data_IF_450342751088
#
_entry.id   IF_450342751088
#
_cell.length_a   1.000
_cell.length_b   1.000
_cell.length_c   1.000
_cell.angle_alpha   90.00
_cell.angle_beta   90.00
_cell.angle_gamma   90.00
#
_symmetry.space_group_name_H-M   'P 1'
#
loop_
_entity.id
_entity.type
_entity.pdbx_description
1 polymer ?
#
# COMPACT_ATOMS: atom_id res chain seq x y z
N UNK A 1 -66.08 35.22 -18.46
CA UNK A 1 -66.44 34.25 -18.66
C UNK A 1 -65.98 33.27 -18.03
N UNK A 2 -66.99 32.48 -16.78
CA UNK A 2 -66.48 31.80 -15.68
C UNK A 2 -66.03 30.41 -16.40
N UNK A 3 -65.13 29.80 -15.94
CA UNK A 3 -64.49 28.27 -16.06
C UNK A 3 -65.47 27.90 -15.52
N UNK A 4 -66.41 26.50 -16.03
CA UNK A 4 -67.43 25.76 -14.85
C UNK A 4 -66.10 25.14 -14.22
N UNK A 5 -66.63 24.95 -12.40
CA UNK A 5 -65.84 24.27 -11.56
C UNK A 5 -65.36 22.87 -11.63
N UNK A 6 -66.64 22.05 -12.78
CA UNK A 6 -66.48 20.94 -12.91
C UNK A 6 -65.30 20.53 -13.66
N UNK A 7 -64.60 21.43 -14.52
CA UNK A 7 -63.82 21.16 -15.64
C UNK A 7 -62.41 21.28 -14.89
N UNK A 8 -62.41 21.98 -13.85
CA UNK A 8 -60.88 22.10 -12.83
C UNK A 8 -60.43 20.80 -12.25
N UNK A 9 -61.23 20.09 -11.68
CA UNK A 9 -61.21 18.68 -10.64
C UNK A 9 -61.11 17.54 -11.72
N UNK A 10 -61.68 17.60 -12.90
CA UNK A 10 -61.22 16.66 -14.31
C UNK A 10 -60.26 16.76 -14.57
N UNK A 11 -59.67 18.36 -14.93
CA UNK A 11 -58.30 18.55 -15.50
C UNK A 11 -57.24 18.27 -14.57
N UNK A 12 -57.58 18.68 -12.81
CA UNK A 12 -56.57 18.02 -11.62
C UNK A 12 -56.68 16.59 -11.97
N UNK A 13 -57.50 15.87 -11.82
CA UNK A 13 -57.73 14.57 -11.77
C UNK A 13 -56.79 13.77 -13.29
N UNK A 14 -57.12 14.31 -14.35
CA UNK A 14 -55.70 13.74 -15.57
C UNK A 14 -54.30 14.34 -15.08
N UNK A 15 -54.47 15.43 -14.17
CA UNK A 15 -52.89 15.98 -14.26
C UNK A 15 -52.35 15.06 -13.00
N UNK A 16 -53.08 15.02 -11.91
CA UNK A 16 -52.80 14.14 -10.79
C UNK A 16 -52.77 12.44 -10.47
N UNK A 17 -53.74 11.99 -10.84
CA UNK A 17 -54.22 10.72 -10.77
C UNK A 17 -53.73 9.75 -12.12
N UNK A 18 -53.50 10.33 -12.85
CA UNK A 18 -52.95 9.24 -14.19
C UNK A 18 -50.84 9.19 -14.15
N UNK A 19 -50.92 7.48 -14.12
CA UNK A 19 -50.07 7.11 -14.14
C UNK A 19 -48.43 7.57 -14.94
N UNK A 20 -47.94 7.92 -14.47
CA UNK A 20 -46.43 9.18 -15.03
C UNK A 20 -45.93 8.02 -16.28
N UNK A 21 -46.78 8.16 -17.61
CA UNK A 21 -45.50 7.40 -18.25
C UNK A 21 -44.88 8.11 -19.06
N UNK A 22 -44.03 7.64 -19.89
CA UNK A 22 -43.25 8.23 -21.44
C UNK A 22 -44.08 9.01 -22.44
N UNK A 23 -45.65 8.53 -22.43
CA UNK A 23 -46.24 9.12 -23.22
C UNK A 23 -47.32 10.36 -22.83
N UNK A 24 -47.43 10.38 -21.01
CA UNK A 24 -47.90 11.79 -20.66
C UNK A 24 -47.22 12.68 -19.92
N UNK A 25 -46.30 12.85 -19.93
CA UNK A 25 -45.58 13.82 -18.73
C UNK A 25 -44.09 13.67 -19.44
N UNK A 26 -44.15 14.43 -20.31
CA UNK A 26 -42.29 14.02 -20.93
C UNK A 26 -42.01 15.66 -21.62
N UNK A 27 -42.67 16.57 -20.89
CA UNK A 27 -42.40 18.08 -21.09
C UNK A 27 -41.26 17.97 -20.40
N UNK A 28 -40.00 18.46 -21.28
CA UNK A 28 -38.70 18.63 -20.74
C UNK A 28 -38.40 19.07 -19.33
N UNK A 29 -39.24 20.39 -19.10
CA UNK A 29 -39.01 20.68 -17.78
C UNK A 29 -40.03 20.86 -17.08
N UNK A 30 -40.81 19.72 -16.95
CA UNK A 30 -41.88 19.40 -16.19
C UNK A 30 -41.72 18.82 -14.90
N UNK A 31 -42.02 19.20 -13.46
CA UNK A 31 -42.36 18.51 -12.40
C UNK A 31 -42.50 17.23 -12.56
N UNK A 32 -43.85 17.28 -13.36
CA UNK A 32 -44.02 15.71 -13.82
C UNK A 32 -43.35 14.78 -14.49
N UNK A 33 -42.67 14.92 -15.52
CA UNK A 33 -41.37 14.24 -16.07
C UNK A 33 -40.22 13.88 -15.21
N UNK A 34 -39.82 15.44 -14.08
CA UNK A 34 -38.81 14.76 -13.08
C UNK A 34 -39.50 13.87 -12.07
N UNK A 35 -40.16 13.83 -11.82
CA UNK A 35 -41.10 12.81 -11.10
C UNK A 35 -41.19 11.61 -11.14
N UNK A 36 -41.59 11.08 -12.62
CA UNK A 36 -41.15 10.04 -13.51
C UNK A 36 -39.94 9.56 -13.60
N UNK A 37 -38.75 10.64 -13.60
CA UNK A 37 -37.54 10.36 -13.69
C UNK A 37 -37.05 9.59 -12.79
N UNK A 38 -37.65 9.98 -11.56
CA UNK A 38 -37.06 9.48 -10.18
C UNK A 38 -38.14 7.68 -9.80
N UNK A 39 -39.06 7.67 -10.53
CA UNK A 39 -39.67 6.38 -11.13
C UNK A 39 -38.68 5.33 -11.51
N UNK A 40 -38.35 5.39 -12.82
CA UNK A 40 -38.27 4.73 -13.35
C UNK A 40 -36.51 4.59 -14.13
N UNK A 41 -35.98 5.94 -13.83
CA UNK A 41 -34.61 6.18 -13.80
C UNK A 41 -33.69 5.89 -12.57
N UNK A 42 -34.78 5.70 -11.44
CA UNK A 42 -33.76 5.65 -10.29
C UNK A 42 -32.98 6.87 -9.78
N UNK A 43 -32.44 6.63 -8.91
CA UNK A 43 -31.53 7.44 -8.12
C UNK A 43 -30.38 7.82 -8.00
N UNK A 44 -29.43 9.01 -8.10
CA UNK A 44 -28.61 9.16 -8.19
C UNK A 44 -27.64 8.49 -6.48
N UNK A 45 -28.29 8.85 -5.57
CA UNK A 45 -28.10 8.05 -4.22
C UNK A 45 -26.74 8.71 -3.63
N UNK A 46 -26.68 10.48 -4.05
CA UNK A 46 -25.61 11.17 -3.89
C UNK A 46 -24.34 11.04 -4.72
N UNK A 47 -24.28 9.88 -5.86
CA UNK A 47 -23.22 9.23 -7.45
C UNK A 47 -23.97 9.82 -8.44
N UNK A 48 -22.61 10.08 -9.12
CA UNK A 48 -23.36 9.62 -10.53
C UNK A 48 -22.68 8.79 -11.36
N UNK A 49 -23.55 8.00 -11.75
CA UNK A 49 -23.35 6.24 -12.26
C UNK A 49 -23.03 6.20 -13.83
N UNK A 50 -21.34 5.67 -14.10
CA UNK A 50 -20.89 5.36 -15.30
C UNK A 50 -20.60 4.04 -15.52
N UNK A 51 -21.08 3.41 -16.86
CA UNK A 51 -20.65 2.25 -17.26
C UNK A 51 -20.36 2.53 -18.93
N UNK A 52 -19.00 2.44 -19.19
CA UNK A 52 -18.49 2.34 -20.55
C UNK A 52 -19.19 1.49 -21.41
N UNK A 53 -19.73 0.32 -20.96
CA UNK A 53 -20.11 -1.19 -21.69
C UNK A 53 -21.17 -0.89 -22.16
N UNK A 54 -22.21 -0.98 -20.74
CA UNK A 54 -23.76 -0.50 -21.35
C UNK A 54 -24.30 0.53 -20.85
N UNK A 55 -23.78 1.85 -20.64
CA UNK A 55 -24.51 3.03 -19.98
C UNK A 55 -25.23 3.97 -21.37
N UNK A 56 -25.54 5.07 -21.52
CA UNK A 56 -25.86 6.25 -22.52
C UNK A 56 -24.62 7.14 -22.56
N UNK A 57 -24.71 7.26 -24.35
CA UNK A 57 -24.18 8.53 -24.74
C UNK A 57 -25.46 9.31 -24.85
N UNK A 58 -25.62 10.33 -24.20
CA UNK A 58 -27.24 11.26 -24.47
C UNK A 58 -26.04 12.51 -25.23
N UNK A 59 -26.71 12.82 -26.55
CA UNK A 59 -26.07 14.15 -26.68
C UNK A 59 -25.86 15.26 -26.26
N UNK A 60 -27.07 15.05 -24.84
CA UNK A 60 -27.03 16.00 -23.97
C UNK A 60 -27.62 15.63 -22.74
N UNK A 61 -26.71 15.37 -21.46
CA UNK A 61 -27.33 14.42 -20.32
C UNK A 61 -28.27 15.65 -19.54
N UNK A 62 -29.21 14.78 -19.33
CA UNK A 62 -30.53 15.40 -18.46
C UNK A 62 -30.35 15.15 -17.10
N UNK A 63 -30.21 16.68 -16.02
CA UNK A 63 -30.38 15.96 -14.69
C UNK A 63 -31.87 14.90 -14.39
N UNK A 64 -32.11 14.27 -13.59
CA UNK A 64 -32.63 13.29 -12.85
C UNK A 64 -33.16 12.17 -14.02
N UNK A 65 -32.78 11.80 -14.98
CA UNK A 65 -32.70 11.00 -15.71
C UNK A 65 -31.24 10.27 -16.26
N UNK A 66 -30.22 10.79 -16.81
CA UNK A 66 -29.00 10.12 -16.86
C UNK A 66 -27.96 10.04 -15.96
N UNK A 67 -26.93 9.48 -15.67
CA UNK A 67 -26.42 8.77 -14.79
C UNK A 67 -26.46 8.76 -13.64
N UNK A 68 -27.80 7.80 -13.26
CA UNK A 68 -28.59 7.14 -12.40
C UNK A 68 -28.21 5.63 -12.38
N UNK A 69 -28.35 4.89 -11.38
CA UNK A 69 -28.04 3.56 -10.98
C UNK A 69 -29.06 2.58 -12.34
N UNK A 70 -30.19 3.57 -12.85
CA UNK A 70 -30.53 2.55 -13.77
C UNK A 70 -30.43 2.94 -14.99
N UNK A 71 -29.82 4.13 -15.00
CA UNK A 71 -29.87 4.47 -16.64
C UNK A 71 -27.81 5.45 -16.42
N UNK A 72 -27.22 4.34 -16.61
CA UNK A 72 -25.47 5.10 -16.07
C UNK A 72 -24.94 5.58 -17.14
N UNK A 73 -24.40 6.87 -17.30
CA UNK A 73 -23.75 7.48 -18.74
C UNK A 73 -22.76 6.36 -18.98
N UNK A 74 -21.93 6.51 -20.50
CA UNK A 74 -21.10 5.83 -20.76
C UNK A 74 -19.44 6.54 -21.30
N UNK A 75 -19.72 7.91 -20.72
CA UNK A 75 -18.72 8.93 -20.73
C UNK A 75 -18.42 9.86 -19.40
N UNK A 76 -16.59 10.30 -19.40
CA UNK A 76 -16.38 11.36 -18.58
C UNK A 76 -17.09 12.73 -18.96
N UNK A 77 -17.76 12.88 -19.80
CA UNK A 77 -17.75 14.18 -20.38
C UNK A 77 -18.90 14.53 -19.71
N UNK A 78 -20.10 13.62 -19.95
CA UNK A 78 -21.29 14.09 -19.45
C UNK A 78 -21.71 14.26 -18.19
N UNK A 79 -20.39 12.81 -17.32
CA UNK A 79 -20.55 12.73 -15.71
C UNK A 79 -19.69 14.44 -15.12
N UNK A 80 -19.30 14.89 -16.06
CA UNK A 80 -18.65 16.26 -15.04
C UNK A 80 -19.63 17.46 -15.56
N UNK A 81 -20.68 16.87 -16.86
CA UNK A 81 -21.72 17.70 -16.95
C UNK A 81 -22.87 17.73 -15.33
N UNK A 82 -22.93 16.47 -15.59
CA UNK A 82 -24.43 15.82 -14.92
C UNK A 82 -22.88 16.45 -13.08
N UNK A 83 -22.43 16.05 -12.69
CA UNK A 83 -21.98 16.54 -11.82
C UNK A 83 -21.62 18.23 -11.75
N UNK A 84 -21.29 18.69 -12.18
CA UNK A 84 -21.41 20.01 -11.60
C UNK A 84 -22.67 20.58 -11.62
N UNK A 85 -23.43 20.34 -12.90
CA UNK A 85 -24.83 20.73 -12.48
C UNK A 85 -25.93 20.07 -11.15
N UNK A 86 -25.67 19.32 -10.71
CA UNK A 86 -26.24 18.27 -9.66
C UNK A 86 -25.15 18.76 -8.34
N UNK A 87 -24.39 19.45 -8.21
CA UNK A 87 -23.30 19.70 -6.98
C UNK A 87 -23.00 18.39 -6.53
N UNK A 88 -22.48 17.08 -7.18
CA UNK A 88 -22.31 15.84 -7.33
C UNK A 88 -20.70 15.75 -7.10
N UNK A 89 -19.81 15.16 -6.27
CA UNK A 89 -18.84 15.02 -6.29
C UNK A 89 -18.17 13.15 -6.68
N UNK A 90 -19.08 12.65 -6.44
CA UNK A 90 -18.90 11.13 -6.14
C UNK A 90 -19.47 10.46 -7.55
N UNK A 91 -18.39 9.57 -8.24
CA UNK A 91 -18.74 8.64 -9.10
C UNK A 91 -18.63 7.31 -8.95
N UNK A 92 -19.93 6.58 -9.23
CA UNK A 92 -19.74 5.19 -8.89
C UNK A 92 -19.58 4.30 -10.31
N UNK A 93 -18.37 3.52 -10.37
CA UNK A 93 -18.19 3.03 -11.67
C UNK A 93 -17.99 1.66 -11.69
N UNK A 94 -19.16 0.85 -12.64
CA UNK A 94 -19.40 -0.46 -13.03
C UNK A 94 -18.17 -1.03 -13.21
N UNK A 95 -18.34 -2.34 -13.11
CA UNK A 95 -16.93 -3.55 -12.98
C UNK A 95 -16.97 -3.94 -14.70
N UNK A 96 -15.44 -3.89 -15.09
CA UNK A 96 -15.02 -3.98 -16.00
C UNK A 96 -14.67 -1.92 -17.10
N UNK A 97 -15.89 -1.39 -16.52
CA UNK A 97 -15.08 0.05 -17.34
C UNK A 97 -14.20 0.73 -17.32
N UNK A 98 -13.69 1.22 -18.34
CA UNK A 98 -12.51 2.06 -18.40
C UNK A 98 -12.66 3.51 -18.36
N UNK A 99 -12.15 4.44 -17.71
CA UNK A 99 -11.97 5.75 -17.67
C UNK A 99 -10.61 6.18 -17.96
N UNK A 100 -10.27 6.87 -18.76
CA UNK A 100 -9.30 7.59 -19.02
C UNK A 100 -9.52 9.20 -19.10
N UNK A 101 -8.87 9.73 -18.05
CA UNK A 101 -9.09 10.87 -17.48
C UNK A 101 -8.66 12.02 -18.37
N UNK A 102 -9.92 12.99 -18.98
CA UNK A 102 -9.35 13.85 -20.26
C UNK A 102 -9.46 15.10 -19.57
N UNK A 103 -9.83 15.50 -18.35
CA UNK A 103 -10.40 16.64 -17.51
C UNK A 103 -9.41 16.54 -15.94
N UNK A 104 -9.75 17.55 -15.51
CA UNK A 104 -9.26 17.80 -14.02
C UNK A 104 -10.09 17.48 -13.34
N UNK A 105 -9.69 16.48 -12.32
CA UNK A 105 -10.56 15.72 -11.38
C UNK A 105 -10.37 15.93 -9.89
N UNK A 106 -10.27 17.08 -9.56
CA UNK A 106 -10.17 17.55 -8.41
C UNK A 106 -11.23 17.42 -7.10
N UNK A 107 -10.79 17.05 -6.23
CA UNK A 107 -11.48 16.69 -5.01
C UNK A 107 -13.28 16.34 -5.24
N UNK A 108 -12.35 14.65 -5.93
CA UNK A 108 -13.51 14.18 -6.20
C UNK A 108 -13.33 12.27 -5.73
N UNK A 109 -14.96 11.48 -5.46
CA UNK A 109 -14.51 10.33 -5.58
C UNK A 109 -14.86 9.58 -6.45
N UNK A 110 -14.11 7.94 -6.91
CA UNK A 110 -14.51 7.48 -7.76
C UNK A 110 -14.44 5.81 -7.07
N UNK A 111 -15.70 5.18 -7.31
CA UNK A 111 -16.05 4.37 -6.81
C UNK A 111 -16.11 2.94 -7.43
N UNK A 112 -15.72 1.71 -7.20
CA UNK A 112 -16.20 0.90 -8.28
C UNK A 112 -15.20 -0.28 -7.86
N UNK A 113 -15.48 -1.96 -8.62
CA UNK A 113 -14.72 -2.43 -8.06
C UNK A 113 -14.25 -3.28 -9.72
N UNK A 114 -13.32 -3.87 -10.13
CA UNK A 114 -12.97 -4.15 -11.30
C UNK A 114 -12.79 -2.96 -12.32
N UNK A 115 -12.64 -2.28 -12.29
CA UNK A 115 -13.00 -0.89 -13.48
C UNK A 115 -11.49 -0.47 -13.58
N UNK A 116 -11.10 0.06 -14.95
CA UNK A 116 -9.62 0.50 -15.21
C UNK A 116 -9.69 2.45 -15.46
N UNK A 117 -9.00 2.38 -14.88
CA UNK A 117 -8.23 3.80 -14.50
C UNK A 117 -6.98 4.35 -15.12
N UNK A 118 -6.86 5.23 -16.30
CA UNK A 118 -5.87 5.73 -16.56
C UNK A 118 -5.25 7.55 -16.48
N UNK A 119 -4.60 7.85 -15.55
CA UNK A 119 -4.46 9.38 -15.29
C UNK A 119 -3.93 10.26 -16.21
N UNK A 120 -3.73 9.50 -17.14
CA UNK A 120 -3.64 10.48 -18.45
C UNK A 120 -3.33 12.13 -17.85
N UNK A 121 -2.44 12.01 -17.71
CA UNK A 121 -1.61 13.58 -17.22
C UNK A 121 -2.46 14.66 -16.20
N UNK A 122 -3.83 14.61 -15.69
CA UNK A 122 -5.07 15.18 -15.36
C UNK A 122 -4.32 15.28 -13.76
N UNK A 123 -4.85 16.50 -13.87
CA UNK A 123 -4.75 16.78 -11.72
C UNK A 123 -6.00 15.86 -10.99
N UNK A 124 -5.19 15.55 -10.63
CA UNK A 124 -6.11 14.46 -9.22
C UNK A 124 -6.19 15.27 -8.15
N UNK A 125 -6.26 16.34 -7.95
CA UNK A 125 -5.72 17.05 -6.28
C UNK A 125 -6.48 16.58 -5.41
N UNK A 126 -6.88 16.00 -4.47
CA UNK A 126 -7.26 15.67 -3.42
C UNK A 126 -8.53 14.87 -3.71
N UNK A 127 -8.21 13.79 -4.44
CA UNK A 127 -9.33 13.07 -5.38
C UNK A 127 -9.13 11.18 -4.56
N UNK A 128 -10.01 10.41 -4.55
CA UNK A 128 -9.89 9.55 -4.13
C UNK A 128 -10.19 8.23 -5.10
N UNK A 129 -9.45 7.17 -5.10
CA UNK A 129 -10.28 6.24 -6.36
C UNK A 129 -10.12 4.94 -5.83
N UNK A 130 -11.00 4.14 -5.74
CA UNK A 130 -11.31 2.63 -5.15
C UNK A 130 -12.03 1.57 -6.12
N UNK A 131 -11.00 0.70 -6.10
CA UNK A 131 -11.50 -0.47 -6.33
C UNK A 131 -10.81 -0.71 -7.60
N UNK A 132 -10.05 -0.13 -8.25
CA UNK A 132 -9.93 0.62 -9.79
C UNK A 132 -7.84 0.09 -10.20
N UNK A 133 -8.24 -0.70 -11.21
CA UNK A 133 -6.68 -0.94 -12.07
C UNK A 133 -5.95 0.26 -12.22
N UNK A 134 -5.37 0.79 -11.83
CA UNK A 134 -4.44 2.48 -11.83
C UNK A 134 -3.14 2.14 -12.80
N UNK A 135 -3.22 3.65 -13.59
CA UNK A 135 -1.91 3.34 -14.31
C UNK A 135 -1.77 4.86 -15.00
N UNK A 136 -0.69 5.21 -15.32
CA UNK A 136 -0.42 6.74 -15.77
C UNK A 136 0.03 7.62 -14.93
N UNK A 137 -0.12 8.92 -15.57
CA UNK A 137 0.84 9.64 -14.58
C UNK A 137 -0.18 10.79 -14.22
N UNK A 138 -0.52 11.32 -13.14
CA UNK A 138 -1.39 12.50 -12.78
C UNK A 138 -0.04 13.89 -12.98
N UNK A 139 -1.23 14.86 -13.08
CA UNK A 139 -0.70 16.59 -12.78
C UNK A 139 -1.56 17.02 -11.59
N UNK A 140 -0.64 17.87 -11.05
CA UNK A 140 -1.47 18.30 -10.00
C UNK A 140 -0.29 18.99 -8.65
N UNK A 141 -0.49 18.80 -7.57
CA UNK A 141 0.58 19.92 -6.60
C UNK A 141 -0.10 19.22 -5.00
N UNK A 142 0.84 18.32 -4.48
CA UNK A 142 0.85 18.30 -3.04
C UNK A 142 -0.38 17.72 -2.07
N UNK A 143 -1.53 17.53 -3.02
CA UNK A 143 -2.74 17.32 -1.97
C UNK A 143 -2.63 15.90 -1.72
N UNK A 144 -3.62 15.52 -0.67
CA UNK A 144 -3.97 13.96 -0.32
C UNK A 144 -4.42 13.28 -0.90
N UNK A 145 -4.23 13.08 -2.09
CA UNK A 145 -4.91 12.07 -3.33
C UNK A 145 -4.69 10.46 -2.34
N UNK A 146 -5.60 9.86 -2.88
CA UNK A 146 -5.55 8.49 -1.84
C UNK A 146 -6.59 7.36 -2.94
N UNK A 147 -5.66 5.87 -3.20
CA UNK A 147 -5.90 4.87 -4.04
C UNK A 147 -5.70 4.05 -2.97
N UNK A 148 -7.16 3.34 -2.62
CA UNK A 148 -7.99 1.96 -1.59
C UNK A 148 -8.56 0.97 -2.69
N UNK A 149 -7.77 -0.21 -1.94
CA UNK A 149 -8.18 -1.38 -3.02
C UNK A 149 -7.78 -1.53 -4.19
N UNK A 150 -6.79 -0.57 -4.30
CA UNK A 150 -6.91 -0.57 -5.76
C UNK A 150 -5.48 -1.76 -6.49
N UNK A 151 -5.35 -1.79 -7.65
CA UNK A 151 -4.52 -2.66 -8.25
C UNK A 151 -3.29 -1.64 -9.11
N UNK A 152 -2.33 -0.80 -8.30
CA UNK A 152 -1.41 -0.24 -8.76
C UNK A 152 -0.28 -0.57 -10.06
N UNK A 153 -0.46 -0.25 -11.54
CA UNK A 153 0.62 -0.73 -12.45
C UNK A 153 1.53 0.03 -12.59
N UNK A 154 2.02 0.70 -13.59
CA UNK A 154 3.15 1.36 -13.78
C UNK A 154 1.94 3.26 -13.70
N UNK A 155 2.48 3.42 -12.04
CA UNK A 155 2.11 5.07 -12.24
C UNK A 155 2.72 5.71 -11.11
N UNK A 156 2.78 7.26 -11.35
CA UNK A 156 3.65 8.43 -11.05
C UNK A 156 2.75 8.99 -9.67
N UNK A 157 3.55 9.32 -8.87
CA UNK A 157 3.19 10.34 -7.93
C UNK A 157 3.44 11.51 -7.29
N UNK A 158 2.19 12.44 -7.08
CA UNK A 158 2.54 13.31 -6.27
C UNK A 158 2.91 13.18 -4.70
N UNK A 159 3.57 13.91 -4.71
CA UNK A 159 3.62 14.05 -3.01
C UNK A 159 2.61 14.19 -2.64
N UNK A 160 2.39 14.03 -1.05
CA UNK A 160 1.36 13.22 0.00
C UNK A 160 0.29 12.35 -0.41
N UNK A 161 0.79 11.41 -1.51
CA UNK A 161 -0.33 10.33 -2.23
C UNK A 161 -0.56 9.18 -0.75
N UNK A 162 -1.42 8.67 -0.51
CA UNK A 162 -2.04 7.65 0.12
C UNK A 162 -2.80 6.71 -0.77
N UNK A 163 -1.65 4.93 -0.23
CA UNK A 163 -1.53 3.89 -1.12
C UNK A 163 -2.30 2.72 0.08
N UNK A 164 -3.25 2.41 0.13
CA UNK A 164 -4.45 1.84 1.00
C UNK A 164 -4.70 0.37 0.73
N UNK A 165 -4.47 -0.96 1.24
CA UNK A 165 -5.05 -2.01 1.16
C UNK A 165 -4.89 -2.70 -0.59
N UNK A 166 -3.50 -1.74 -1.01
CA UNK A 166 -3.37 -2.16 -3.07
C UNK A 166 -2.40 -3.01 -3.12
N UNK A 167 -2.84 -3.62 -4.11
CA UNK A 167 -1.93 -4.34 -4.76
C UNK A 167 -0.66 -4.03 -5.85
N UNK A 168 0.72 -3.96 -6.14
CA UNK A 168 1.82 -3.20 -6.42
C UNK A 168 2.47 -3.79 -7.58
N UNK A 169 2.39 -3.75 -8.80
CA UNK A 169 3.02 -4.14 -9.71
C UNK A 169 3.89 -2.91 -10.70
N UNK A 170 5.07 -3.11 -11.20
CA UNK A 170 5.45 -2.12 -12.19
C UNK A 170 6.61 -1.12 -11.78
N UNK A 171 6.70 0.20 -11.99
CA UNK A 171 7.44 1.59 -11.45
C UNK A 171 6.32 1.98 -11.49
N UNK A 172 6.32 2.58 -9.85
CA UNK A 172 6.28 3.61 -8.87
C UNK A 172 6.90 4.57 -9.31
N UNK A 173 6.44 6.23 -9.75
CA UNK A 173 7.93 6.88 -9.77
C UNK A 173 7.77 8.14 -9.35
N UNK A 174 8.01 8.84 -8.15
CA UNK A 174 8.06 10.40 -7.99
C UNK A 174 8.19 11.39 -8.76
N UNK A 175 7.34 12.04 -9.35
CA UNK A 175 7.04 13.59 -9.97
C UNK A 175 6.92 14.30 -8.85
N UNK A 176 7.63 14.58 -7.51
CA UNK A 176 6.63 15.32 -6.47
C UNK A 176 7.66 15.39 -5.55
N UNK A 177 8.79 16.20 -4.51
CA UNK A 177 9.27 15.96 -3.82
C UNK A 177 8.32 16.13 -2.34
N UNK A 178 8.09 14.89 -1.43
CA UNK A 178 7.54 14.78 -0.34
C UNK A 178 7.32 13.83 0.26
N UNK A 179 6.61 13.71 0.90
CA UNK A 179 6.00 12.20 1.31
C UNK A 179 5.15 11.37 0.52
N UNK A 180 5.00 10.14 0.82
CA UNK A 180 4.18 9.24 -0.02
C UNK A 180 4.31 7.76 1.16
N UNK A 181 2.73 7.52 1.19
CA UNK A 181 2.09 6.18 2.17
C UNK A 181 1.35 5.35 1.52
N UNK A 182 2.43 4.43 1.86
CA UNK A 182 1.26 2.68 1.75
C UNK A 182 1.04 1.79 2.89
N UNK A 183 0.02 1.84 3.08
CA UNK A 183 -0.59 0.86 4.56
C UNK A 183 -1.27 -0.30 3.59
N UNK A 184 -1.09 -1.24 4.57
CA UNK A 184 -1.65 -2.60 4.25
C UNK A 184 -1.59 -2.83 2.81
N UNK A 185 -0.46 -2.26 1.88
CA UNK A 185 -0.19 -3.06 0.74
C UNK A 185 0.52 -4.30 0.06
N UNK A 186 0.26 -5.13 -0.66
CA UNK A 186 1.56 -6.38 -0.87
C UNK A 186 2.02 -5.73 -2.36
N UNK A 187 3.33 -6.51 -2.84
CA UNK A 187 3.75 -7.12 -3.85
C UNK A 187 2.64 -7.35 -5.40
N UNK A 188 2.15 -7.24 -6.03
CA UNK A 188 1.51 -8.63 -6.87
C UNK A 188 2.49 -8.89 -8.49
N UNK A 189 3.83 -8.81 -7.95
CA UNK A 189 4.74 -9.51 -9.04
C UNK A 189 5.34 -11.07 -7.96
N UNK A 190 5.11 -11.74 -9.01
CA UNK A 190 5.50 -13.29 -8.97
C UNK A 190 6.40 -13.86 -8.54
N UNK A 191 6.51 -14.84 -8.08
CA UNK A 191 8.38 -15.08 -7.63
C UNK A 191 9.47 -14.49 -7.20
N UNK A 192 10.62 -14.56 -7.41
CA UNK A 192 11.84 -13.53 -7.09
C UNK A 192 11.85 -11.76 -7.62
N UNK A 193 11.29 -11.61 -8.42
CA UNK A 193 10.69 -10.44 -8.73
C UNK A 193 10.10 -9.99 -7.62
N UNK A 194 10.32 -8.22 -8.29
CA UNK A 194 9.68 -7.09 -7.09
C UNK A 194 9.37 -5.93 -7.93
N UNK A 195 8.29 -5.31 -7.51
CA UNK A 195 7.91 -3.52 -7.93
C UNK A 195 9.03 -2.79 -7.72
N UNK A 196 9.28 -1.25 -8.69
CA UNK A 196 9.90 -1.18 -8.39
C UNK A 196 9.35 0.42 -7.92
N UNK A 197 10.03 0.93 -6.86
CA UNK A 197 9.50 2.11 -6.21
C UNK A 197 11.38 3.10 -6.69
N UNK A 198 10.83 4.45 -7.71
CA UNK A 198 11.57 5.30 -8.06
C UNK A 198 11.29 6.47 -7.49
N UNK A 199 12.41 7.11 -6.77
CA UNK A 199 12.67 8.26 -5.97
C UNK A 199 12.50 9.59 -6.97
N UNK A 200 12.61 9.40 -8.44
CA UNK A 200 12.84 10.44 -9.16
C UNK A 200 13.68 11.47 -9.19
N UNK A 201 13.54 12.46 -9.85
CA UNK A 201 14.58 13.25 -9.42
C UNK A 201 13.99 14.63 -9.27
N UNK A 202 13.30 15.03 -8.17
CA UNK A 202 12.20 15.74 -7.77
C UNK A 202 12.88 16.41 -6.51
N UNK A 203 14.07 16.54 -6.18
CA UNK A 203 13.99 16.34 -4.59
C UNK A 203 14.22 15.67 -3.22
N UNK A 204 14.15 15.89 -1.98
CA UNK A 204 13.88 15.08 -0.95
C UNK A 204 12.52 14.44 -0.65
N UNK A 205 12.59 13.39 -0.93
CA UNK A 205 11.19 12.33 -0.68
C UNK A 205 11.33 11.28 -0.07
N UNK A 206 10.37 11.40 0.76
CA UNK A 206 10.44 10.24 2.44
C UNK A 206 9.23 8.97 1.77
N UNK A 207 9.59 7.75 2.09
CA UNK A 207 8.62 6.36 1.76
C UNK A 207 8.37 6.00 2.73
N UNK A 208 7.21 6.00 3.22
CA UNK A 208 6.52 5.39 4.19
C UNK A 208 5.81 4.30 3.91
N UNK A 209 6.11 2.73 3.88
CA UNK A 209 5.69 1.56 4.13
C UNK A 209 4.99 0.99 5.50
N UNK A 210 4.19 0.33 5.99
CA UNK A 210 3.38 0.35 6.89
C UNK A 210 2.50 -1.17 6.14
N UNK A 211 2.99 -2.19 7.45
CA UNK A 211 2.24 -3.43 7.49
C UNK A 211 2.00 -4.42 5.41
N UNK A 212 3.61 -4.10 5.15
CA UNK A 212 3.35 -4.59 3.95
C UNK A 212 4.09 -5.85 3.70
N UNK A 213 3.45 -6.52 2.72
CA UNK A 213 3.96 -8.03 2.13
C UNK A 213 4.60 -7.97 0.53
N UNK A 214 5.91 -8.10 0.46
CA UNK A 214 6.47 -9.10 -0.66
C UNK A 214 8.01 -8.11 -1.08
N UNK A 215 8.12 -8.09 -2.48
CA UNK A 215 9.64 -7.16 -2.39
C UNK A 215 9.52 -6.38 -2.92
N UNK A 216 10.39 -5.34 -2.75
CA UNK A 216 10.40 -3.98 -3.33
C UNK A 216 11.81 -3.98 -4.23
N UNK A 217 12.46 -2.71 -5.26
CA UNK A 217 13.54 -2.22 -5.31
C UNK A 217 13.67 -0.72 -5.19
N UNK A 218 14.17 -0.51 -4.80
CA UNK A 218 14.61 0.97 -4.54
C UNK A 218 14.88 1.50 -5.98
N UNK A 219 15.47 2.97 -6.44
CA UNK A 219 15.42 3.30 -7.43
C UNK A 219 15.73 4.66 -7.26
N UNK A 220 16.95 5.02 -7.90
CA UNK A 220 17.41 6.96 -8.14
C UNK A 220 17.24 7.41 -6.67
N UNK A 221 17.18 6.69 -5.29
CA UNK A 221 17.34 7.21 -3.96
C UNK A 221 18.87 7.63 -3.70
N UNK A 222 18.82 9.37 -3.55
CA UNK A 222 19.63 9.82 -3.07
C UNK A 222 20.30 10.54 -4.19
N UNK A 223 19.68 10.48 -5.21
CA UNK A 223 19.82 11.52 -6.11
C UNK A 223 20.08 12.67 -6.70
N UNK A 224 18.54 13.09 -6.09
CA UNK A 224 18.57 14.80 -5.80
C UNK A 224 18.02 15.05 -4.53
N UNK A 225 19.04 15.24 -3.58
CA UNK A 225 18.26 15.41 -2.11
C UNK A 225 18.54 14.28 -0.97
N UNK A 226 17.75 14.45 0.09
CA UNK A 226 17.94 13.90 1.24
C UNK A 226 16.99 13.05 1.46
N UNK A 227 17.07 12.03 0.58
CA UNK A 227 15.57 10.54 0.35
C UNK A 227 16.04 9.89 1.66
N UNK A 228 14.77 9.38 2.07
CA UNK A 228 14.20 8.58 3.29
C UNK A 228 13.39 7.58 3.02
N UNK A 229 13.65 6.50 3.70
CA UNK A 229 12.74 5.39 3.33
C UNK A 229 12.33 4.87 4.95
N UNK A 230 11.29 4.29 5.03
CA UNK A 230 10.64 3.60 6.04
C UNK A 230 9.85 2.37 6.16
N UNK A 231 10.40 1.15 6.47
CA UNK A 231 9.75 -0.16 5.56
C UNK A 231 9.33 -0.75 6.87
N UNK A 232 7.97 -1.13 6.63
CA UNK A 232 7.82 -2.42 7.62
C UNK A 232 6.49 -3.43 6.90
N UNK A 233 7.12 -4.47 7.52
CA UNK A 233 6.11 -5.41 6.91
C UNK A 233 7.16 -6.65 6.89
N UNK A 234 6.96 -7.59 5.94
CA UNK A 234 7.67 -9.08 5.45
C UNK A 234 7.71 -8.83 3.70
N UNK A 235 9.27 -9.18 3.23
CA UNK A 235 9.66 -9.71 2.26
C UNK A 235 11.21 -9.46 1.92
N UNK A 236 11.60 -8.88 0.90
CA UNK A 236 12.84 -8.52 0.39
C UNK A 236 13.06 -7.01 -0.39
N UNK A 237 14.13 -6.09 0.25
CA UNK A 237 14.40 -4.80 0.01
C UNK A 237 15.44 -5.26 -1.22
N UNK A 238 15.78 -4.39 -2.26
CA UNK A 238 16.56 -5.30 -3.33
C UNK A 238 16.81 -3.17 -3.10
N UNK A 239 18.45 -3.03 -3.39
CA UNK A 239 19.26 -1.40 -4.16
C UNK A 239 19.16 -2.12 -5.82
N UNK A 240 18.47 -0.64 -5.99
CA UNK A 240 18.87 -0.82 -7.79
C UNK A 240 20.14 0.78 -7.94
N UNK A 241 19.27 1.51 -8.10
CA UNK A 241 20.40 2.68 -9.22
C UNK A 241 20.58 3.35 -8.19
N UNK A 242 20.57 3.18 -6.65
CA UNK A 242 20.43 4.28 -5.88
C UNK A 242 21.93 4.82 -5.85
N UNK A 243 22.15 5.93 -5.24
CA UNK A 243 23.79 6.86 -4.88
C UNK A 243 23.62 7.25 -3.44
N UNK A 244 22.41 6.95 -2.66
CA UNK A 244 22.59 7.21 -1.39
C UNK A 244 21.33 7.31 -0.38
N UNK A 245 20.54 7.84 0.47
CA UNK A 245 20.03 7.55 1.08
C UNK A 245 19.78 7.30 2.57
N UNK A 246 18.32 7.06 3.29
CA UNK A 246 18.32 6.13 4.50
C UNK A 246 17.24 5.38 4.37
N UNK A 247 17.35 4.16 5.07
CA UNK A 247 16.26 2.88 5.21
C UNK A 247 16.45 2.77 5.91
N UNK A 248 14.71 3.05 7.35
CA UNK A 248 14.59 2.03 8.45
C UNK A 248 14.10 1.00 7.87
N UNK A 249 14.32 -0.12 8.20
CA UNK A 249 13.95 -1.72 8.15
C UNK A 249 13.49 -1.88 9.37
N UNK A 250 11.99 -2.79 9.77
CA UNK A 250 11.47 -3.51 10.30
C UNK A 250 10.77 -4.37 9.98
N UNK A 251 10.61 -5.50 10.82
CA UNK A 251 10.04 -6.99 10.23
C UNK A 251 11.02 -7.73 9.68
N UNK A 252 10.23 -8.55 8.86
CA UNK A 252 11.13 -9.76 8.16
C UNK A 252 11.70 -9.37 7.06
N UNK A 253 12.87 -8.96 6.62
CA UNK A 253 13.22 -8.44 5.28
C UNK A 253 14.10 -9.33 4.64
N UNK A 254 14.79 -9.88 4.09
CA UNK A 254 16.37 -9.73 3.51
C UNK A 254 16.26 -8.61 2.68
N UNK A 255 18.14 -8.66 2.69
CA UNK A 255 18.24 -6.98 1.81
C UNK A 255 19.17 -8.23 0.51
N UNK A 256 19.57 -7.16 -0.25
CA UNK A 256 19.98 -7.86 -1.32
C UNK A 256 20.77 -6.38 -2.12
N UNK A 257 21.91 -6.76 -2.59
CA UNK A 257 22.77 -5.88 -3.70
C UNK A 257 22.57 -4.41 -2.66
N UNK A 258 22.87 -3.86 -1.58
CA UNK A 258 22.90 -2.93 -0.76
C UNK A 258 24.20 -2.57 -0.97
N UNK A 259 24.63 -1.50 -1.47
CA UNK A 259 25.95 -0.46 -1.70
C UNK A 259 25.71 0.52 -1.10
N UNK A 260 25.03 1.47 -1.83
CA UNK A 260 25.03 2.72 -1.67
C UNK A 260 23.60 3.21 -0.37
N UNK A 261 23.04 2.72 0.08
CA UNK A 261 22.35 2.88 0.83
C UNK A 261 22.65 2.57 2.08
N UNK A 262 22.30 3.35 3.13
CA UNK A 262 22.42 3.24 4.62
C UNK A 262 21.60 2.47 5.27
N UNK A 263 21.39 1.75 5.73
CA UNK A 263 20.45 0.64 6.44
C UNK A 263 20.29 1.31 8.02
N UNK A 264 19.50 0.88 8.43
CA UNK A 264 18.90 1.19 10.29
C UNK A 264 18.31 0.12 10.12
N UNK A 265 18.84 -1.15 10.79
CA UNK A 265 18.25 -1.90 10.65
C UNK A 265 18.07 -2.84 12.12
N UNK A 266 18.00 -2.27 13.38
CA UNK A 266 18.13 -2.57 14.30
C UNK A 266 16.62 -3.38 14.73
N UNK A 267 15.87 -3.36 13.63
CA UNK A 267 13.98 -3.63 14.31
C UNK A 267 14.25 -4.94 13.36
N UNK A 268 15.16 -5.00 12.51
CA UNK A 268 14.98 -6.16 11.24
C UNK A 268 15.03 -7.82 12.01
N UNK A 269 14.24 -8.47 11.64
CA UNK A 269 14.65 -9.68 12.02
C UNK A 269 14.69 -10.42 10.77
N UNK A 270 16.45 -10.76 10.87
CA UNK A 270 17.31 -11.85 9.81
C UNK A 270 17.72 -12.87 10.63
N UNK A 271 17.89 -13.78 10.05
CA UNK A 271 18.69 -15.35 10.81
C UNK A 271 19.95 -15.36 10.74
N UNK A 272 20.29 -14.10 10.26
CA UNK A 272 22.27 -13.67 10.41
C UNK A 272 22.34 -12.93 11.69
N UNK A 273 21.55 -12.19 11.69
CA UNK A 273 21.39 -11.03 13.02
C UNK A 273 21.08 -11.91 14.40
N UNK A 274 20.23 -12.74 13.96
CA UNK A 274 19.64 -13.51 15.38
C UNK A 274 20.77 -14.49 15.78
N UNK A 275 21.65 -15.31 14.22
CA UNK A 275 22.40 -16.15 14.88
C UNK A 275 23.97 -15.20 15.71
N UNK A 276 24.21 -14.04 14.63
CA UNK A 276 25.44 -12.82 15.43
C UNK A 276 24.99 -12.64 16.77
N UNK A 277 23.41 -12.52 17.35
CA UNK A 277 23.03 -11.96 18.65
C UNK A 277 23.11 -13.10 19.19
N UNK A 278 23.33 -13.96 19.33
CA UNK A 278 23.09 -15.83 19.86
C UNK A 278 24.68 -15.81 20.29
N UNK A 279 25.43 -15.72 18.70
CA UNK A 279 26.47 -16.16 19.06
C UNK A 279 27.94 -14.89 19.73
N UNK A 280 27.57 -13.67 19.39
CA UNK A 280 28.80 -12.61 20.21
C UNK A 280 27.90 -12.29 21.34
N UNK A 281 27.01 -12.98 22.21
CA UNK A 281 26.17 -12.36 23.31
C UNK A 281 27.52 -13.58 24.02
N UNK A 282 27.88 -13.08 25.66
CA UNK A 282 28.99 -13.47 26.54
C UNK A 282 28.56 -14.31 26.79
N UNK A 283 27.50 -15.04 26.70
CA UNK A 283 27.17 -16.94 27.28
C UNK A 283 27.38 -17.52 25.58
N UNK A 284 27.25 -16.88 24.31
CA UNK A 284 27.74 -17.54 23.00
C UNK A 284 28.98 -18.05 22.63
N UNK A 285 30.02 -16.40 23.65
CA UNK A 285 31.49 -16.70 22.94
C UNK A 285 31.99 -17.37 24.52
N UNK A 286 31.07 -17.30 25.20
CA UNK A 286 31.77 -18.55 26.56
C UNK A 286 31.32 -19.93 26.48
N UNK A 287 30.18 -20.33 25.82
CA UNK A 287 29.88 -21.57 25.28
C UNK A 287 30.72 -21.94 23.83
N UNK A 288 31.54 -20.75 23.27
CA UNK A 288 32.48 -21.76 22.16
C UNK A 288 33.56 -21.51 22.52
N UNK A 289 34.15 -20.66 23.76
CA UNK A 289 35.19 -20.92 24.15
C UNK A 289 35.47 -22.19 24.94
N UNK A 290 34.35 -22.81 25.50
CA UNK A 290 33.91 -24.13 26.56
C UNK A 290 34.50 -25.47 25.32
N UNK A 291 34.13 -25.23 24.29
CA UNK A 291 33.72 -26.02 23.43
C UNK A 291 35.33 -25.96 22.48
N UNK A 292 35.88 -25.37 21.81
CA UNK A 292 36.77 -24.88 21.04
C UNK A 292 38.25 -24.84 22.15
N UNK A 293 38.27 -24.45 23.06
CA UNK A 293 39.40 -24.05 23.31
C UNK A 293 40.39 -24.91 24.78
N UNK A 294 41.64 -25.02 24.83
CA UNK A 294 42.10 -26.14 25.62
C UNK A 294 41.43 -25.98 27.33
N UNK A 295 41.26 -27.21 28.15
CA UNK A 295 41.16 -27.40 29.29
C UNK A 295 41.89 -28.27 30.02
N UNK A 296 42.26 -27.84 31.37
CA UNK A 296 43.25 -28.84 31.50
C UNK A 296 42.85 -28.97 33.56
N UNK A 297 42.72 -30.13 33.69
CA UNK A 297 42.30 -30.57 35.08
C UNK A 297 43.64 -30.68 36.06
N UNK A 298 43.64 -30.12 36.66
CA UNK A 298 45.03 -30.78 37.70
C UNK A 298 44.22 -31.85 39.02
N UNK A 299 45.19 -33.20 38.52
CA UNK A 299 44.98 -34.15 39.08
C UNK A 299 44.72 -34.09 40.95
N UNK A 300 45.42 -33.41 41.20
CA UNK A 300 45.95 -33.18 42.55
C UNK A 300 44.90 -32.32 43.35
N UNK A 301 44.42 -31.51 42.53
CA UNK A 301 43.36 -30.65 43.22
C UNK A 301 42.00 -31.03 42.70
N UNK A 302 41.88 -31.32 41.38
CA UNK A 302 40.80 -31.55 40.81
C UNK A 302 39.93 -30.17 40.08
N UNK A 303 40.82 -28.76 40.42
CA UNK A 303 40.67 -27.90 39.40
C UNK A 303 40.44 -28.05 37.98
N UNK A 304 39.80 -27.44 37.60
CA UNK A 304 39.52 -27.53 36.18
C UNK A 304 39.63 -26.03 35.50
N UNK A 305 40.53 -26.23 34.97
CA UNK A 305 41.28 -24.34 34.38
C UNK A 305 41.18 -25.12 32.86
N UNK A 306 39.76 -23.61 31.79
CA UNK A 306 39.64 -23.38 30.38
C UNK A 306 40.40 -22.35 30.04
N UNK A 307 41.32 -22.30 29.22
CA UNK A 307 42.42 -21.29 28.64
C UNK A 307 41.63 -20.27 27.48
N UNK A 308 42.93 -19.33 26.99
CA UNK A 308 42.30 -18.79 25.93
C UNK A 308 42.82 -19.20 24.64
N UNK A 309 43.08 -18.49 23.07
CA UNK A 309 43.82 -19.00 22.67
C UNK A 309 45.54 -18.24 22.95
N UNK A 310 45.32 -17.19 24.05
CA UNK A 310 46.66 -16.50 24.28
C UNK A 310 47.69 -17.44 25.57
N UNK A 311 46.39 -18.32 25.95
CA UNK A 311 46.86 -18.82 26.89
C UNK A 311 46.78 -18.67 28.24
N UNK A 312 46.11 -17.32 28.37
CA UNK A 312 45.26 -16.81 29.81
C UNK A 312 43.82 -17.60 30.41
N UNK A 313 43.91 -17.83 31.34
CA UNK A 313 43.18 -18.27 32.47
C UNK A 313 41.40 -17.51 31.93
N UNK A 314 40.54 -17.97 31.44
CA UNK A 314 39.04 -17.68 31.57
C UNK A 314 38.37 -18.13 32.38
N UNK A 315 38.34 -19.25 33.13
CA UNK A 315 37.61 -19.69 34.11
C UNK A 315 38.13 -21.22 34.89
N UNK A 316 37.86 -21.12 36.04
CA UNK A 316 38.33 -22.11 36.85
C UNK A 316 36.89 -22.81 37.66
N UNK A 317 37.16 -23.92 37.74
CA UNK A 317 35.82 -24.91 38.58
C UNK A 317 36.57 -26.07 38.52
N UNK A 318 35.58 -26.23 40.37
CA UNK A 318 36.23 -27.56 41.00
C UNK A 318 35.13 -28.66 40.38
N UNK A 319 36.28 -29.48 39.78
CA UNK A 319 35.55 -31.45 39.16
C UNK A 319 35.55 -32.18 40.33
N UNK A 320 34.04 -32.67 40.45
CA UNK A 320 33.99 -33.52 41.96
C UNK A 320 33.52 -34.98 41.18
N UNK A 321 34.26 -36.20 41.88
CA UNK A 321 34.13 -37.97 41.45
C UNK A 321 32.65 -37.97 41.62
N UNK A 322 31.61 -37.57 42.68
CA UNK A 322 30.78 -37.90 42.86
C UNK A 322 29.68 -36.83 42.96
N UNK A 323 28.20 -37.23 42.31
CA UNK A 323 26.95 -36.47 42.20
C UNK A 323 26.59 -35.51 43.22
N UNK A 324 27.19 -35.82 44.69
CA UNK A 324 26.87 -34.90 45.87
C UNK A 324 27.72 -34.11 46.25
N UNK A 325 29.03 -33.92 45.61
CA UNK A 325 30.38 -32.67 45.49
C UNK A 325 30.87 -33.17 46.59
N UNK A 326 31.17 -33.84 46.84
CA UNK A 326 32.13 -34.39 48.19
C UNK A 326 33.40 -35.09 47.96
N UNK A 327 33.46 -35.74 46.86
CA UNK A 327 35.04 -36.00 46.74
C UNK A 327 35.31 -35.48 45.38
N UNK A 328 36.37 -34.15 45.46
CA UNK A 328 37.22 -33.99 44.67
C UNK A 328 37.83 -34.87 43.78
N UNK A 329 38.03 -34.39 42.53
CA UNK A 329 38.84 -35.19 41.09
C UNK A 329 40.07 -35.81 41.90
N UNK A 330 40.24 -37.31 41.48
CA UNK A 330 41.63 -37.48 41.81
C UNK A 330 42.62 -38.08 40.83
N UNK A 331 42.53 -37.56 39.38
CA UNK A 331 43.35 -38.05 38.37
C UNK A 331 42.80 -39.42 37.34
N UNK A 332 41.40 -39.69 37.86
CA UNK A 332 41.46 -40.29 36.81
C UNK A 332 40.35 -40.39 35.44
N UNK A 333 41.56 -40.00 34.62
CA UNK A 333 40.59 -39.91 33.33
C UNK A 333 40.02 -38.60 32.67
N UNK A 334 39.88 -37.73 33.07
CA UNK A 334 39.71 -35.93 32.45
C UNK A 334 40.74 -34.93 32.77
N UNK A 335 41.61 -35.52 32.48
CA UNK A 335 43.52 -35.03 33.12
C UNK A 335 43.27 -33.52 31.76
N UNK A 336 43.05 -33.32 30.44
CA UNK A 336 43.29 -32.74 29.35
C UNK A 336 42.54 -33.18 28.25
N UNK A 337 41.63 -31.92 27.88
CA UNK A 337 40.96 -32.16 26.38
C UNK A 337 41.53 -30.72 25.73
N UNK A 338 42.24 -31.33 24.17
CA UNK A 338 42.51 -30.55 23.63
C UNK A 338 41.38 -29.77 22.89
N UNK A 339 42.20 -28.39 22.07
CA UNK A 339 41.26 -28.38 21.40
C UNK A 339 40.78 -28.64 19.98
N UNK A 340 39.72 -28.82 20.02
CA UNK A 340 38.95 -29.16 18.79
C UNK A 340 38.82 -28.62 17.43
N UNK A 341 40.09 -29.20 16.66
CA UNK A 341 40.44 -28.96 15.27
C UNK A 341 38.84 -29.11 14.65
#
# INVERSE_FOLDING_TARGET
MTIPQADLDAIAGAVWDELLKGSTHNIKTSAGRRLRGLQEAGGYVGRIWIDTLDGVDPITPEPFEDGTDSNPIDNMIDANTLAASLGIHHFHIAPGSTIILDASQNNQVFEGIGWILDLNGQDISGSIFIGATVSGIPSGVGTAQMFRDCELLSVSHLANTHIDESGIRGTQIMIEAGDIYFDRCHSDVAGADTWIFDFGSVGSTNLNIRHYSGGIQLENMGNTGTDAASIEGNGQIIEGTCVGGFVAVRGNFTTSGITNLTLVDDARIDIDQIAKGVWLDSKGILIEQILRNKLITDSDTGIMTLYDDGGNVLMTAQLYEDKDGIQTYRGKGAERRERLT
#
